data_IF_947943613217
#
_entry.id   IF_947943613217
#
_cell.length_a   1.000
_cell.length_b   1.000
_cell.length_c   1.000
_cell.angle_alpha   90.00
_cell.angle_beta   90.00
_cell.angle_gamma   90.00
#
_symmetry.space_group_name_H-M   'P 1'
#
loop_
_entity.id
_entity.type
_entity.pdbx_description
1 polymer ?
#
# COMPACT_ATOMS: atom_id res chain seq x y z
N UNK A 1 2.30 -7.75 14.67
CA UNK A 1 2.28 -7.93 13.46
C UNK A 1 3.66 -6.33 12.71
N UNK A 2 4.17 -6.44 11.81
CA UNK A 2 4.60 -5.75 10.91
C UNK A 2 4.27 -5.06 9.65
N UNK A 3 3.93 -3.95 9.39
CA UNK A 3 3.36 -3.93 8.41
C UNK A 3 4.07 -2.68 7.71
N UNK A 4 3.89 -2.57 5.80
CA UNK A 4 3.96 -1.42 5.04
C UNK A 4 2.73 -0.94 5.07
N UNK A 5 2.89 0.50 5.36
CA UNK A 5 1.73 1.47 5.22
C UNK A 5 2.83 2.56 3.72
N UNK A 6 1.85 3.05 2.96
CA UNK A 6 2.57 3.77 1.57
C UNK A 6 1.29 4.97 1.46
N UNK A 7 1.89 6.24 1.35
CA UNK A 7 0.82 7.36 1.21
C UNK A 7 0.83 7.99 2.54
N UNK A 8 1.61 7.70 3.24
CA UNK A 8 1.76 8.15 4.36
C UNK A 8 2.01 9.86 5.11
N UNK A 9 2.32 10.27 3.71
CA UNK A 9 1.71 12.07 3.96
C UNK A 9 0.67 12.11 3.76
N UNK A 10 -0.09 12.03 2.84
CA UNK A 10 -1.98 12.06 2.83
C UNK A 10 -2.70 11.70 3.95
N UNK A 11 -4.03 12.00 3.81
CA UNK A 11 -4.84 12.31 4.54
C UNK A 11 -5.28 11.08 5.17
N UNK A 12 -5.79 9.53 4.86
CA UNK A 12 -5.97 8.16 4.86
C UNK A 12 -4.62 8.36 5.47
N UNK A 13 -3.55 8.13 4.81
CA UNK A 13 -2.49 7.40 5.16
C UNK A 13 -1.52 7.64 6.38
N UNK A 14 -1.90 9.58 6.38
CA UNK A 14 -1.41 9.45 8.50
C UNK A 14 -2.40 8.97 9.10
N UNK A 15 -3.09 8.99 9.02
CA UNK A 15 -4.62 8.79 10.37
C UNK A 15 -4.07 7.03 9.78
N UNK A 16 -4.09 6.15 8.92
CA UNK A 16 -3.43 4.82 8.98
C UNK A 16 -2.01 4.51 10.28
N UNK A 17 -1.45 5.54 9.92
CA UNK A 17 0.09 5.33 10.61
C UNK A 17 -0.30 5.83 12.26
N UNK A 18 -1.10 6.53 12.69
CA UNK A 18 -1.45 7.20 13.62
C UNK A 18 -1.73 6.11 14.15
N UNK A 19 -3.41 5.81 13.67
CA UNK A 19 -4.21 3.97 14.19
C UNK A 19 -3.35 3.17 14.53
N UNK A 20 -2.27 2.99 13.55
CA UNK A 20 -1.32 1.98 13.52
C UNK A 20 -0.33 1.79 14.86
N UNK A 21 0.19 2.99 15.46
CA UNK A 21 0.85 3.26 16.11
C UNK A 21 0.13 2.97 17.55
N UNK A 22 -1.11 3.19 17.75
CA UNK A 22 -2.14 2.81 19.18
C UNK A 22 -2.49 1.52 18.75
N UNK A 23 -2.32 0.34 18.05
CA UNK A 23 -2.97 -0.65 17.65
C UNK A 23 -1.78 -1.65 18.94
N UNK A 24 -2.44 -2.31 19.34
CA UNK A 24 -1.85 -3.50 20.28
C UNK A 24 -0.71 -4.59 19.81
N UNK A 25 -1.43 -4.82 18.56
CA UNK A 25 -0.87 -5.93 17.48
C UNK A 25 -0.09 -5.79 16.25
N UNK A 26 0.42 -4.16 16.28
CA UNK A 26 0.83 -3.97 15.29
C UNK A 26 1.82 -3.21 16.02
N UNK A 27 3.35 -4.06 15.55
CA UNK A 27 4.04 -3.89 16.83
C UNK A 27 5.46 -3.17 15.61
N UNK A 28 5.44 -2.73 14.25
CA UNK A 28 5.91 -2.12 13.43
C UNK A 28 5.46 -1.22 12.26
N UNK A 29 5.48 -0.23 11.59
CA UNK A 29 5.21 -0.03 10.51
C UNK A 29 6.33 0.81 9.70
N UNK A 30 6.56 0.26 8.24
CA UNK A 30 7.64 0.22 7.28
C UNK A 30 6.70 1.35 6.77
N UNK A 31 6.68 2.93 6.45
CA UNK A 31 6.46 4.36 6.46
C UNK A 31 6.55 4.14 4.98
N UNK A 32 6.35 3.53 3.53
CA UNK A 32 7.30 3.82 2.19
C UNK A 32 6.21 5.46 1.90
N UNK A 33 7.23 6.34 1.76
CA UNK A 33 7.00 7.45 1.03
C UNK A 33 7.62 7.75 0.50
N UNK A 34 7.25 9.21 -0.47
CA UNK A 34 8.25 10.06 -1.95
C UNK A 34 8.42 11.23 -0.85
N UNK A 35 8.52 11.45 0.12
CA UNK A 35 8.45 12.89 1.10
C UNK A 35 8.73 12.41 2.73
N UNK A 36 9.43 13.31 3.42
CA UNK A 36 9.03 12.93 4.76
C UNK A 36 7.57 12.85 5.68
N UNK A 37 7.70 12.16 6.02
CA UNK A 37 6.65 12.75 6.95
C UNK A 37 6.39 13.40 7.96
N UNK A 38 5.56 13.94 8.43
CA UNK A 38 5.63 14.82 10.15
C UNK A 38 6.34 13.84 10.99
N UNK A 39 7.17 15.24 11.30
CA UNK A 39 8.08 14.49 12.64
C UNK A 39 7.16 13.73 14.01
N UNK A 40 5.96 14.46 13.78
CA UNK A 40 5.00 14.12 15.07
C UNK A 40 4.82 12.07 14.69
N UNK A 41 4.68 11.72 13.21
CA UNK A 41 4.99 10.46 13.05
C UNK A 41 6.04 9.93 12.66
N UNK A 42 7.21 10.61 12.19
CA UNK A 42 8.33 9.87 12.17
C UNK A 42 8.91 9.32 12.93
N UNK A 43 9.09 10.30 14.39
CA UNK A 43 10.13 10.28 15.53
C UNK A 43 9.27 9.10 16.19
N UNK A 44 8.47 8.70 16.03
CA UNK A 44 7.80 7.27 16.62
C UNK A 44 8.61 6.16 16.89
N UNK A 45 8.65 5.56 18.22
CA UNK A 45 9.24 4.01 17.55
C UNK A 45 9.35 3.05 16.81
N UNK A 46 7.95 2.78 16.94
CA UNK A 46 6.99 2.06 16.08
C UNK A 46 7.00 2.22 14.39
N UNK A 47 7.81 3.48 14.05
CA UNK A 47 8.07 3.82 12.64
C UNK A 47 8.93 4.06 11.99
N UNK A 48 9.45 3.31 11.22
CA UNK A 48 10.69 3.66 10.05
C UNK A 48 10.19 3.96 8.84
N UNK A 49 10.78 5.33 8.80
CA UNK A 49 10.37 6.28 6.97
C UNK A 49 11.46 5.45 6.33
N UNK A 50 11.02 5.45 5.02
CA UNK A 50 11.25 4.73 3.88
C UNK A 50 11.34 5.79 2.93
N UNK A 51 12.20 6.41 2.56
CA UNK A 51 12.31 7.32 1.29
C UNK A 51 12.33 6.44 0.04
N UNK A 52 11.41 6.38 -0.77
CA UNK A 52 11.31 5.65 -2.08
C UNK A 52 10.58 6.63 -3.32
N UNK A 53 10.82 7.22 -3.99
CA UNK A 53 10.40 7.75 -5.00
C UNK A 53 9.19 7.00 -6.40
N UNK A 54 9.99 5.85 -6.86
CA UNK A 54 9.11 5.60 -7.67
C UNK A 54 8.49 3.80 -7.44
N UNK A 55 6.72 4.18 -7.53
CA UNK A 55 6.36 3.06 -6.73
C UNK A 55 5.70 1.90 -7.71
N UNK A 56 6.67 2.43 -8.91
CA UNK A 56 6.47 0.94 -10.19
C UNK A 56 7.92 -0.03 -10.11
N UNK A 57 8.94 0.22 -9.47
CA UNK A 57 10.05 -0.13 -8.99
C UNK A 57 10.60 -0.14 -8.37
N UNK A 58 9.88 -1.51 -7.38
CA UNK A 58 10.62 -1.94 -6.18
C UNK A 58 11.76 -2.67 -6.44
N UNK A 59 12.73 -1.87 -5.48
CA UNK A 59 14.27 -2.57 -5.09
C UNK A 59 13.95 -4.20 -4.45
N UNK A 60 14.21 -4.55 -5.41
CA UNK A 60 13.84 -6.14 -4.76
C UNK A 60 15.31 -6.66 -4.13
N UNK A 61 16.12 -6.05 -3.94
CA UNK A 61 17.70 -6.32 -3.39
C UNK A 61 17.90 -5.76 -1.86
N UNK A 62 16.98 -4.47 -1.93
CA UNK A 62 17.13 -3.48 -0.72
C UNK A 62 15.52 -3.52 -0.30
N UNK A 63 14.85 -3.24 -0.46
CA UNK A 63 13.72 -3.04 0.23
C UNK A 63 12.62 -4.47 0.44
N UNK A 64 12.45 -4.88 -0.64
CA UNK A 64 12.36 -6.44 -0.36
C UNK A 64 12.62 -7.30 -0.03
N UNK A 65 13.76 -7.39 -0.18
CA UNK A 65 14.87 -8.26 0.67
C UNK A 65 15.02 -7.83 2.58
N UNK A 66 14.32 -6.50 2.61
CA UNK A 66 14.10 -6.02 4.26
C UNK A 66 12.92 -6.30 4.52
N UNK A 67 11.80 -6.36 3.65
CA UNK A 67 10.79 -6.45 3.68
C UNK A 67 10.11 -7.79 4.38
N UNK A 68 11.20 -9.08 4.13
CA UNK A 68 10.79 -10.35 4.02
C UNK A 68 11.78 -10.72 5.09
N UNK A 69 12.95 -9.98 5.56
CA UNK A 69 13.74 -10.26 6.64
C UNK A 69 12.95 -9.99 7.75
N UNK A 70 12.22 -9.03 7.96
CA UNK A 70 11.92 -8.52 8.91
C UNK A 70 10.70 -9.02 8.95
N UNK A 71 10.06 -9.64 8.49
CA UNK A 71 8.78 -10.79 8.56
C UNK A 71 7.21 -9.37 8.16
N UNK A 72 7.37 -8.88 7.44
CA UNK A 72 6.36 -8.16 7.04
C UNK A 72 4.94 -9.26 6.51
N UNK A 73 3.92 -8.53 7.42
CA UNK A 73 2.67 -9.69 7.28
C UNK A 73 1.71 -8.82 6.16
N UNK A 74 1.68 -7.38 5.39
CA UNK A 74 1.32 -6.92 4.91
C UNK A 74 1.31 -5.61 4.86
N UNK A 75 0.28 -4.91 3.49
CA UNK A 75 0.84 -3.57 2.80
C UNK A 75 -0.87 -3.03 2.82
N UNK A 76 -0.92 -1.80 3.54
CA UNK A 76 -2.08 -0.67 3.00
C UNK A 76 -1.75 0.22 2.07
N UNK A 77 -1.98 0.15 0.92
CA UNK A 77 -1.78 0.97 -0.02
C UNK A 77 -2.88 1.83 0.25
N UNK A 78 -2.20 3.43 0.41
CA UNK A 78 -2.96 4.93 0.52
C UNK A 78 -2.69 5.54 -0.71
N UNK A 79 -1.64 5.36 -1.77
CA UNK A 79 -1.30 5.82 -2.44
C UNK A 79 -2.02 6.27 -3.66
N UNK A 80 -2.41 7.40 -4.14
CA UNK A 80 -3.98 7.69 -4.79
C UNK A 80 -4.53 8.87 -4.74
N UNK A 81 -5.42 9.17 -5.75
CA UNK A 81 -6.06 10.82 -5.87
C UNK A 81 -7.33 10.80 -6.67
N UNK A 82 -7.58 11.71 -7.44
CA UNK A 82 -8.61 11.58 -7.37
C UNK A 82 -8.07 12.41 -9.60
N UNK A 83 -8.85 12.02 -10.43
CA UNK A 83 -8.23 12.57 -11.50
C UNK A 83 -8.29 13.60 -12.20
N UNK A 84 -9.11 14.63 -11.36
CA UNK A 84 -8.81 15.86 -11.73
C UNK A 84 -7.44 16.42 -10.74
N UNK A 85 -7.02 15.93 -9.81
CA UNK A 85 -5.72 16.77 -9.36
C UNK A 85 -4.20 15.83 -10.09
N UNK A 86 -4.31 15.24 -10.91
CA UNK A 86 -3.50 14.40 -11.85
C UNK A 86 -3.46 15.98 -13.26
N UNK A 87 -1.74 15.79 -13.52
CA UNK A 87 -1.73 16.89 -15.39
C UNK A 87 -2.59 15.68 -15.80
N UNK A 88 -3.03 14.47 -16.15
CA UNK A 88 -3.68 13.57 -17.56
C UNK A 88 -4.28 12.96 -16.67
N UNK A 89 -4.95 12.07 -17.55
CA UNK A 89 -5.46 11.11 -17.66
C UNK A 89 -4.76 9.90 -17.50
N UNK A 90 -3.41 9.72 -18.21
CA UNK A 90 -2.78 8.50 -17.92
C UNK A 90 -2.04 8.86 -16.91
N UNK A 91 -1.42 9.81 -16.34
CA UNK A 91 -0.69 10.01 -14.82
C UNK A 91 -1.83 9.59 -13.59
N UNK A 92 -3.09 9.79 -13.88
CA UNK A 92 -4.29 9.24 -12.90
C UNK A 92 -4.12 8.00 -13.15
N UNK A 93 -4.14 7.45 -14.27
CA UNK A 93 -3.87 5.68 -14.66
C UNK A 93 -3.02 4.95 -13.78
N UNK A 94 -1.67 5.76 -14.23
CA UNK A 94 -0.53 5.04 -13.80
C UNK A 94 -0.56 5.30 -12.44
N UNK A 95 -0.96 6.32 -11.61
CA UNK A 95 -1.14 6.37 -10.08
C UNK A 95 -2.04 5.38 -9.50
N UNK A 96 -2.95 5.39 -10.32
CA UNK A 96 -4.42 4.89 -9.03
C UNK A 96 -4.38 2.93 -9.76
N UNK A 97 -3.79 2.59 -10.95
CA UNK A 97 -3.44 1.17 -11.44
C UNK A 97 -1.96 0.48 -11.64
N UNK A 98 -1.21 1.13 -12.46
CA UNK A 98 0.00 0.72 -12.78
C UNK A 98 0.35 0.79 -11.10
N UNK A 99 0.73 1.61 -10.82
CA UNK A 99 1.86 1.33 -9.37
C UNK A 99 0.93 0.48 -8.45
N UNK A 100 -0.22 0.64 -7.90
CA UNK A 100 -0.44 -0.87 -6.97
C UNK A 100 -0.54 -1.98 -7.39
N UNK A 101 -0.50 -2.11 -8.83
CA UNK A 101 -0.58 -2.98 -9.71
C UNK A 101 0.70 -4.24 -9.56
N UNK A 102 2.07 -3.36 -10.08
CA UNK A 102 3.14 -3.71 -9.94
C UNK A 102 3.52 -3.94 -8.07
N UNK A 103 3.45 -3.07 -7.17
CA UNK A 103 3.54 -3.08 -5.98
C UNK A 103 2.68 -4.50 -5.71
N UNK A 104 1.72 -5.09 -5.77
CA UNK A 104 1.15 -6.05 -5.46
C UNK A 104 1.71 -7.36 -6.28
N UNK A 105 1.99 -7.51 -7.38
CA UNK A 105 2.81 -8.13 -8.44
C UNK A 105 4.25 -8.39 -7.61
N UNK A 106 5.13 -7.79 -6.74
CA UNK A 106 5.64 -7.86 -6.78
C UNK A 106 5.88 -8.33 -5.49
N UNK A 107 5.19 -7.99 -4.57
CA UNK A 107 5.00 -8.39 -2.69
C UNK A 107 4.29 -10.12 -2.64
N UNK A 108 3.37 -10.07 -4.27
CA UNK A 108 3.15 -11.32 -3.61
C UNK A 108 3.73 -12.69 -4.31
N UNK A 109 4.79 -12.09 -5.08
CA UNK A 109 6.22 -13.22 -5.85
C UNK A 109 7.29 -13.11 -4.93
N UNK A 110 7.48 -12.38 -4.15
CA UNK A 110 8.27 -12.26 -2.88
C UNK A 110 8.49 -12.53 -1.24
N UNK A 111 7.24 -11.63 -1.22
CA UNK A 111 6.47 -11.53 0.19
C UNK A 111 5.24 -12.68 0.67
N UNK A 112 5.14 -13.20 -0.36
CA UNK A 112 3.92 -14.56 0.08
C UNK A 112 4.80 -15.41 0.52
N UNK A 113 3.89 -16.31 1.46
CA UNK A 113 4.79 -17.51 2.07
C UNK A 113 3.96 -18.55 0.72
N UNK A 114 5.28 -19.50 0.85
CA UNK A 114 4.87 -20.61 0.11
C UNK A 114 3.64 -21.46 -0.03
N UNK A 115 2.93 -21.82 -1.05
CA UNK A 115 1.58 -22.74 -1.10
C UNK A 115 1.46 -23.51 0.35
N UNK A 116 3.13 -24.92 0.46
CA UNK A 116 2.87 -25.31 1.40
C UNK A 116 2.76 -25.15 3.11
N UNK A 117 3.22 -24.18 2.69
CA UNK A 117 3.22 -22.72 3.98
C UNK A 117 2.03 -22.95 4.57
N UNK A 118 1.14 -22.13 3.34
CA UNK A 118 -0.65 -21.90 3.97
C UNK A 118 -1.07 -23.12 4.20
N UNK A 119 -0.97 -24.22 3.11
CA UNK A 119 -1.57 -25.39 3.49
C UNK A 119 -1.65 -26.22 4.26
N UNK A 120 0.05 -26.34 5.59
CA UNK A 120 0.05 -26.69 6.40
C UNK A 120 -0.47 -25.95 7.53
N UNK A 121 -0.92 -24.91 7.74
CA UNK A 121 -1.58 -24.03 8.67
C UNK A 121 -2.82 -23.91 9.13
N UNK A 122 -3.20 -24.43 10.53
CA UNK A 122 -4.32 -24.29 10.80
C UNK A 122 -5.13 -22.93 10.85
N UNK A 123 -4.23 -21.89 10.79
CA UNK A 123 -4.64 -20.71 11.05
C UNK A 123 -4.47 -19.63 10.13
N UNK A 124 -4.87 -20.05 8.56
CA UNK A 124 -4.97 -19.08 7.46
C UNK A 124 -4.37 -17.54 7.56
N UNK A 125 -5.68 -17.02 8.69
CA UNK A 125 -5.26 -15.33 9.08
C UNK A 125 -4.09 -14.84 8.94
N UNK A 126 -3.09 -15.72 9.95
CA UNK A 126 -1.55 -15.55 10.82
C UNK A 126 -0.72 -15.39 9.42
N UNK A 127 -0.39 -16.24 8.62
CA UNK A 127 0.20 -16.23 7.57
C UNK A 127 0.24 -15.82 6.46
N UNK A 128 -1.13 -15.79 5.30
CA UNK A 128 -0.62 -14.77 4.17
C UNK A 128 -0.36 -13.43 4.60
N UNK A 129 0.28 -12.89 3.73
CA UNK A 129 0.96 -11.46 3.32
C UNK A 129 -0.68 -10.78 3.08
N UNK A 130 -0.88 -9.78 3.56
CA UNK A 130 -2.14 -9.35 2.74
C UNK A 130 -1.99 -7.52 2.38
N UNK A 131 -2.45 -7.68 1.53
CA UNK A 131 -2.14 -6.24 0.45
C UNK A 131 -3.52 -5.88 0.71
N UNK A 132 -3.95 -4.44 1.35
CA UNK A 132 -5.37 -3.87 1.52
C UNK A 132 -5.02 -2.46 0.24
N UNK A 133 -6.08 -2.49 -0.30
CA UNK A 133 -5.81 -1.46 -1.35
C UNK A 133 -6.83 -0.79 -1.29
N UNK A 134 -6.55 0.76 -0.47
CA UNK A 134 -7.49 1.37 -0.27
C UNK A 134 -8.41 2.91 -2.03
N UNK A 135 -9.31 1.93 -1.90
CA UNK A 135 -10.34 2.32 -3.20
C UNK A 135 -10.97 3.34 -2.66
N UNK A 136 -12.06 3.75 -3.63
CA UNK A 136 -13.15 4.57 -2.86
C UNK A 136 -14.59 4.25 -3.29
N UNK A 137 -15.60 4.90 -2.33
CA UNK A 137 -16.75 4.50 -2.50
C UNK A 137 -16.96 4.86 -3.74
N UNK A 138 -17.43 3.62 -4.53
CA UNK A 138 -18.56 3.82 -6.25
C UNK A 138 -17.36 3.57 -6.84
N UNK A 139 -16.14 2.80 -6.63
CA UNK A 139 -15.29 2.80 -7.71
C UNK A 139 -16.24 1.99 -8.81
N UNK A 140 -16.14 1.66 -9.82
CA UNK A 140 -16.72 1.05 -11.29
C UNK A 140 -15.63 0.08 -11.85
N UNK A 141 -16.01 -1.28 -11.93
CA UNK A 141 -14.96 -1.77 -12.51
C UNK A 141 -14.90 -2.27 -13.35
N UNK A 142 -16.05 -1.89 -14.06
CA UNK A 142 -16.11 -1.75 -15.93
C UNK A 142 -15.97 -0.56 -16.77
N UNK A 143 -14.72 -0.66 -17.33
CA UNK A 143 -13.91 0.45 -18.29
C UNK A 143 -14.97 1.12 -19.22
N UNK A 144 -16.32 0.46 -19.89
CA UNK A 144 -17.08 1.02 -20.22
C UNK A 144 -18.55 1.60 -20.22
N UNK A 145 -18.85 1.60 -18.55
CA UNK A 145 -20.16 2.09 -17.68
C UNK A 145 -20.07 3.41 -18.02
N UNK A 146 -21.00 4.10 -18.77
CA UNK A 146 -21.25 5.36 -18.67
C UNK A 146 -22.24 5.61 -17.19
N UNK A 147 -20.95 6.60 -16.87
CA UNK A 147 -21.41 7.54 -15.64
C UNK A 147 -21.74 8.66 -15.49
N UNK A 148 -22.60 8.64 -14.94
CA UNK A 148 -23.08 10.44 -14.77
C UNK A 148 -22.35 11.65 -13.78
N UNK A 149 -21.21 10.82 -12.81
CA UNK A 149 -20.38 11.66 -11.77
C UNK A 149 -19.22 11.16 -12.10
N UNK A 150 -18.26 11.94 -11.86
CA UNK A 150 -16.42 11.86 -11.81
C UNK A 150 -16.39 10.39 -12.71
N UNK A 151 -16.98 9.51 -13.80
CA UNK A 151 -16.67 9.26 -14.98
C UNK A 151 -15.12 8.69 -14.45
N UNK A 152 -14.03 9.17 -14.86
CA UNK A 152 -12.58 8.84 -15.07
C UNK A 152 -12.61 8.42 -13.97
N UNK A 153 -12.92 9.34 -12.58
CA UNK A 153 -12.04 8.73 -11.38
C UNK A 153 -12.54 7.60 -11.00
N UNK A 154 -13.88 7.44 -10.96
CA UNK A 154 -14.59 6.24 -10.35
C UNK A 154 -13.77 4.67 -11.04
N UNK A 155 -13.54 4.98 -12.32
CA UNK A 155 -12.54 3.68 -13.25
C UNK A 155 -11.40 3.66 -13.23
N UNK A 156 -10.74 4.39 -12.20
CA UNK A 156 -9.91 4.55 -11.98
C UNK A 156 -9.42 4.22 -10.91
N UNK A 157 -9.87 3.50 -10.05
CA UNK A 157 -10.07 3.22 -8.65
C UNK A 157 -9.69 1.67 -8.11
#
# INVERSE_FOLDING_TARGET
MKIIVTGGTGLVGSEVIRSAIKHQFITHIYAVVRKPLDPKLADNPKVTQIIHDDFEKWDEDRLIRLFEHEGVQGCIWCVGGWTNKFPSLQESQRVNIAMPHSAAETFSAILSPSSSAIAQSKNKRGIAFRFIYMSCTGAEQNPFASLWYAADSRKTK
#
